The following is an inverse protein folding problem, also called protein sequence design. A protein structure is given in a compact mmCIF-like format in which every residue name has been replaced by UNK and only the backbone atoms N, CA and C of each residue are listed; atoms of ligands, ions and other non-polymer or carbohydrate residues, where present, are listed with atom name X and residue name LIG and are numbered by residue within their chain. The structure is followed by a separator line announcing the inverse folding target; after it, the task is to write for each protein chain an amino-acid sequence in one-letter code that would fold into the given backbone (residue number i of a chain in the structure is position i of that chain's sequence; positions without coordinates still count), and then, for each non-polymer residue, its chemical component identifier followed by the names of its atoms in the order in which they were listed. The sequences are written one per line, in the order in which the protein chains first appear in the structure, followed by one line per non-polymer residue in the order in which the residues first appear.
data_IF_650883372694
#
_entry.id   IF_650883372694
#
_cell.length_a   1.000
_cell.length_b   1.000
_cell.length_c   1.000
_cell.angle_alpha   90.00
_cell.angle_beta   90.00
_cell.angle_gamma   90.00
#
_symmetry.space_group_name_H-M   'P 1'
#
loop_
_entity.id
_entity.type
_entity.pdbx_description
1 polymer ?
#
# COMPACT_ATOMS: atom_id res chain seq x y z
N UNK A 1 -0.15 3.61 -2.72
CA UNK A 1 0.00 3.06 -1.96
C UNK A 1 -0.42 1.44 -2.32
N UNK A 2 -1.25 1.42 -3.12
CA UNK A 2 -1.74 -0.03 -3.50
C UNK A 2 -0.50 -0.68 -4.55
N UNK A 3 0.37 -0.12 -5.49
CA UNK A 3 0.97 -0.75 -5.96
C UNK A 3 2.52 -0.87 -5.07
N UNK A 4 2.44 -0.70 -4.17
CA UNK A 4 3.83 -0.87 -2.82
C UNK A 4 3.30 -2.07 -2.14
N UNK A 5 2.15 -2.08 -2.18
CA UNK A 5 1.49 -3.48 -1.80
C UNK A 5 1.65 -4.74 -2.86
N UNK A 6 1.92 -4.33 -4.14
CA UNK A 6 1.89 -5.20 -4.83
C UNK A 6 2.70 -6.42 -5.53
N UNK A 7 3.83 -6.33 -5.21
CA UNK A 7 5.09 -7.02 -5.10
C UNK A 7 4.55 -8.13 -3.94
N UNK A 8 4.78 -7.87 -2.47
CA UNK A 8 4.48 -8.99 -1.48
C UNK A 8 2.93 -9.35 -1.45
N UNK A 9 1.82 -8.80 -2.07
CA UNK A 9 0.79 -9.10 -2.73
C UNK A 9 1.09 -10.52 -3.72
N UNK A 10 1.45 -10.21 -4.43
CA UNK A 10 1.33 -11.30 -5.42
C UNK A 10 2.34 -12.18 -4.94
N UNK A 11 2.93 -12.03 -4.21
CA UNK A 11 3.68 -13.49 -3.19
C UNK A 11 3.01 -14.32 -2.80
N UNK A 12 1.75 -13.57 -1.96
CA UNK A 12 0.74 -13.83 -1.50
C UNK A 12 -0.09 -14.82 -2.00
N UNK A 13 -0.84 -14.25 -3.29
CA UNK A 13 -1.43 -14.95 -3.47
C UNK A 13 -0.86 -16.25 -4.82
N UNK A 14 0.22 -16.00 -4.92
CA UNK A 14 0.96 -17.38 -5.42
C UNK A 14 1.22 -18.05 -4.78
N UNK A 15 1.77 -18.44 -3.79
CA UNK A 15 2.66 -19.27 -2.77
C UNK A 15 1.61 -19.01 -1.22
N UNK A 16 0.61 -18.31 -1.42
CA UNK A 16 -0.13 -18.59 -0.29
C UNK A 16 0.71 -17.59 1.35
N UNK A 17 0.53 -18.11 2.33
CA UNK A 17 0.95 -17.90 3.65
C UNK A 17 2.29 -17.50 3.91
N UNK A 18 3.40 -18.10 2.63
CA UNK A 18 5.01 -18.12 3.11
C UNK A 18 5.14 -17.41 1.78
N UNK A 19 4.97 -16.15 2.94
CA UNK A 19 5.85 -14.52 2.46
C UNK A 19 7.43 -14.42 3.21
N UNK A 20 7.68 -14.22 1.85
CA UNK A 20 9.27 -13.87 2.03
C UNK A 20 9.54 -12.10 2.61
N UNK A 21 10.27 -11.75 3.04
CA UNK A 21 10.93 -10.43 4.06
C UNK A 21 11.68 -9.42 2.48
N UNK A 22 11.61 -9.59 1.16
CA UNK A 22 11.90 -8.71 0.10
C UNK A 22 11.57 -7.59 -0.32
N UNK A 23 9.66 -7.76 0.62
CA UNK A 23 9.21 -6.78 0.23
C UNK A 23 8.96 -5.53 1.45
N UNK A 24 10.51 -5.73 2.19
CA UNK A 24 10.06 -4.88 3.41
C UNK A 24 10.25 -3.64 3.15
N UNK A 25 11.23 -2.82 1.97
CA UNK A 25 11.38 -1.63 1.59
C UNK A 25 10.39 -0.66 1.10
N UNK A 26 9.25 -2.02 0.71
CA UNK A 26 8.19 -0.86 0.52
C UNK A 26 7.37 -1.06 1.53
N UNK A 27 7.23 -2.25 2.19
CA UNK A 27 6.58 -1.32 3.81
C UNK A 27 6.84 -0.24 4.43
N UNK A 28 7.73 0.02 4.43
CA UNK A 28 8.57 1.07 5.07
C UNK A 28 7.86 2.64 3.98
N UNK A 29 8.10 2.49 2.82
CA UNK A 29 7.63 3.20 1.94
C UNK A 29 6.08 3.68 2.35
N UNK A 30 5.32 2.59 2.58
CA UNK A 30 3.74 2.83 2.89
C UNK A 30 3.48 3.37 3.77
N UNK A 31 4.47 2.51 5.25
CA UNK A 31 4.29 3.49 6.12
C UNK A 31 4.60 4.69 6.26
N UNK A 32 5.79 5.28 5.65
CA UNK A 32 5.88 6.85 5.69
C UNK A 32 4.77 7.35 4.66
N UNK A 33 4.25 6.95 3.88
CA UNK A 33 3.12 7.70 3.07
C UNK A 33 1.87 7.89 4.25
N UNK A 34 1.75 6.16 4.72
CA UNK A 34 0.40 6.94 5.53
C UNK A 34 0.57 7.44 6.45
N UNK A 35 1.88 7.56 7.79
CA UNK A 35 1.97 8.18 8.54
C UNK A 35 2.30 9.92 8.12
N UNK A 36 2.63 9.94 6.99
CA UNK A 36 2.38 11.42 6.32
C UNK A 36 1.00 12.10 5.86
N UNK A 37 0.38 10.90 5.74
CA UNK A 37 -1.62 11.51 5.50
C UNK A 37 -1.77 11.68 6.93
N UNK A 38 -1.56 10.97 7.81
CA UNK A 38 -2.07 11.06 9.24
C UNK A 38 -1.42 12.34 9.95
N UNK A 39 -0.61 12.53 9.78
CA UNK A 39 0.51 13.72 10.24
C UNK A 39 0.27 14.88 9.55
N UNK A 40 0.16 14.69 8.51
CA UNK A 40 0.64 16.47 7.46
C UNK A 40 0.16 17.21 8.30
N UNK A 41 0.80 18.76 7.97
CA UNK A 41 0.42 19.63 8.69
C UNK A 41 -0.88 20.58 8.06
N UNK A 42 -0.84 19.79 6.62
CA UNK A 42 -1.76 20.08 5.88
C UNK A 42 -3.53 19.69 6.10
N UNK A 43 -3.00 18.72 7.04
CA UNK A 43 -4.51 17.65 8.04
C UNK A 43 -4.79 18.40 8.80
N UNK A 44 -5.98 19.33 8.62
CA UNK A 44 -7.20 20.55 9.59
C UNK A 44 -7.58 19.46 11.05
N UNK A 45 -7.37 18.86 10.95
CA UNK A 45 -7.80 18.03 12.20
C UNK A 45 -6.60 17.57 13.11
N UNK A 46 -5.47 17.62 12.80
CA UNK A 46 -4.45 17.39 14.06
C UNK A 46 -3.89 18.32 14.98
N UNK A 47 -4.23 19.47 15.21
CA UNK A 47 -4.62 20.09 16.46
C UNK A 47 -3.04 20.68 16.83
N UNK A 48 -2.52 20.08 17.89
CA UNK A 48 -1.55 20.66 18.66
C UNK A 48 -0.27 19.93 18.61
N UNK A 49 -0.58 18.64 17.22
CA UNK A 49 0.44 17.30 17.00
C UNK A 49 1.61 17.70 16.56
N UNK A 50 1.87 18.92 15.97
CA UNK A 50 3.05 20.07 15.20
C UNK A 50 3.52 20.49 15.86
N UNK A 51 3.09 20.66 17.20
CA UNK A 51 4.28 20.82 18.32
C UNK A 51 4.63 19.77 19.29
N UNK A 52 3.76 18.41 19.20
CA UNK A 52 4.81 17.48 20.28
C UNK A 52 5.45 17.15 19.26
N UNK A 53 5.82 16.87 17.86
CA UNK A 53 6.68 16.61 16.67
C UNK A 53 7.91 17.46 16.87
N UNK A 54 8.03 18.76 17.20
CA UNK A 54 8.76 19.51 17.42
C UNK A 54 9.61 19.23 18.84
N UNK A 55 8.82 18.78 19.51
CA UNK A 55 9.74 18.24 21.37
C UNK A 55 10.40 17.27 21.42
N UNK A 56 9.97 16.23 19.97
CA UNK A 56 10.61 14.82 20.01
C UNK A 56 9.37 13.88 20.88
N UNK A 57 8.00 13.87 21.34
CA UNK A 57 6.73 13.28 22.08
C UNK A 57 6.13 12.18 20.92
N UNK A 58 6.35 12.69 19.48
CA UNK A 58 5.27 11.05 18.94
C UNK A 58 6.03 10.10 18.27
N UNK A 59 7.36 9.94 18.25
CA UNK A 59 8.33 8.65 17.56
C UNK A 59 8.34 7.49 18.61
N UNK A 60 7.42 7.36 19.85
CA UNK A 60 6.79 5.91 20.45
C UNK A 60 6.33 5.32 19.64
N UNK A 61 6.49 4.33 19.72
CA UNK A 61 6.01 2.56 19.36
C UNK A 61 4.45 2.42 18.92
N UNK A 62 4.12 2.85 20.68
CA UNK A 62 3.02 2.34 21.14
C UNK A 62 1.86 3.51 21.26
N UNK A 63 2.08 4.67 20.10
CA UNK A 63 1.08 5.91 19.86
C UNK A 63 0.17 5.07 19.54
N UNK A 64 -0.91 5.68 19.75
CA UNK A 64 -2.79 5.11 19.26
C UNK A 64 -2.68 5.84 17.61
N UNK A 65 -1.67 6.47 17.42
CA UNK A 65 -1.69 7.12 15.62
C UNK A 65 -1.32 5.52 14.92
N UNK A 66 -0.14 5.10 15.10
CA UNK A 66 0.43 3.77 14.76
C UNK A 66 -0.71 2.79 14.27
N UNK A 67 -2.08 2.49 15.51
CA UNK A 67 -2.51 1.67 15.23
C UNK A 67 -3.97 2.03 14.32
N UNK A 68 -4.17 3.17 14.18
CA UNK A 68 -4.88 4.40 12.96
C UNK A 68 -4.59 3.76 11.71
N UNK A 69 -3.03 4.44 11.42
CA UNK A 69 -2.29 4.50 10.34
C UNK A 69 -2.34 2.69 9.69
N UNK A 70 -2.24 1.56 10.89
CA UNK A 70 -2.09 0.49 10.47
C UNK A 70 -3.45 -0.06 9.59
N UNK A 71 -4.51 0.26 10.58
CA UNK A 71 -6.23 -0.09 10.02
C UNK A 71 -6.79 0.47 9.06
N UNK A 72 -6.54 1.73 9.11
CA UNK A 72 -7.19 2.74 7.69
C UNK A 72 -6.24 2.85 6.43
N UNK A 73 -5.50 2.53 6.76
CA UNK A 73 -4.33 3.00 5.40
C UNK A 73 -3.41 1.87 4.43
N UNK A 74 -3.42 1.24 5.55
CA UNK A 74 -2.15 -0.55 5.18
C UNK A 74 -3.42 -1.53 4.84
N UNK A 75 -3.90 -1.62 6.12
CA UNK A 75 -5.01 -3.05 5.33
C UNK A 75 -5.91 -3.03 4.53
N UNK A 76 -6.65 -1.75 4.06
CA UNK A 76 -7.57 -1.11 3.01
C UNK A 76 -6.72 -1.40 1.56
N UNK A 77 -5.64 -1.21 1.55
CA UNK A 77 -5.11 -0.46 0.02
C UNK A 77 -4.36 -1.64 0.00
N UNK A 78 -3.91 -3.21 0.98
CA UNK A 78 -3.88 -4.51 1.19
C UNK A 78 -4.55 -5.13 -0.02
N UNK A 79 -6.24 -4.57 0.87
CA UNK A 79 -6.78 -5.36 0.41
C UNK A 79 -7.51 -5.68 -1.13
N UNK A 80 -7.18 -4.34 -1.77
CA UNK A 80 -7.65 -3.77 -2.83
C UNK A 80 -6.49 -4.43 -3.65
N UNK A 81 -4.58 -4.39 -3.39
CA UNK A 81 -4.04 -5.00 -3.85
C UNK A 81 -4.47 -6.38 -4.58
N UNK A 82 -4.62 -6.84 -3.17
CA UNK A 82 -5.17 -8.83 -3.33
C UNK A 82 -6.11 -9.08 -4.22
N UNK A 83 -7.23 -8.21 -3.92
CA UNK A 83 -8.62 -8.16 -4.64
C UNK A 83 -7.84 -8.37 -6.29
N UNK A 84 -7.41 -7.08 -6.20
CA UNK A 84 -6.89 -6.50 -7.89
C UNK A 84 -6.09 -7.76 -8.59
N UNK A 85 -4.87 -8.43 -8.14
CA UNK A 85 -4.17 -9.38 -8.11
C UNK A 85 -4.80 -10.85 -8.49
N UNK A 86 -5.86 -10.91 -7.84
CA UNK A 86 -6.64 -12.43 -7.97
C UNK A 86 -7.62 -12.60 -9.40
N UNK A 87 -8.47 -11.41 -9.49
CA UNK A 87 -8.77 -10.88 -10.55
C UNK A 87 -8.43 -10.83 -11.68
N UNK A 88 -6.69 -10.46 -11.60
CA UNK A 88 -5.90 -10.37 -12.68
C UNK A 88 -4.82 -11.61 -12.80
N UNK A 89 -5.29 -12.80 -11.95
CA UNK A 89 -4.40 -14.00 -12.23
C UNK A 89 -3.21 -14.16 -13.31
N UNK A 90 -4.28 -14.13 -14.33
CA UNK A 90 -4.05 -14.70 -15.52
C UNK A 90 -2.56 -13.57 -16.09
N UNK A 91 -2.95 -12.53 -16.14
CA UNK A 91 -1.90 -11.26 -16.52
C UNK A 91 -0.72 -11.38 -15.86
N UNK A 92 -0.69 -11.41 -14.37
CA UNK A 92 0.63 -11.92 -13.32
C UNK A 92 1.35 -12.89 -13.73
N UNK A 93 0.77 -14.53 -14.32
CA UNK A 93 1.15 -15.94 -14.90
C UNK A 93 1.99 -15.33 -16.23
N UNK A 94 1.45 -14.45 -17.45
CA UNK A 94 1.92 -14.36 -18.20
C UNK A 94 3.06 -13.25 -18.08
N UNK A 95 3.04 -12.37 -17.26
CA UNK A 95 4.62 -11.49 -16.91
C UNK A 95 5.19 -12.27 -16.30
N UNK A 96 4.75 -13.19 -15.75
CA UNK A 96 5.96 -14.21 -14.73
C UNK A 96 6.80 -15.20 -15.64
N UNK A 97 5.81 -15.77 -16.38
CA UNK A 97 6.53 -16.39 -17.67
C UNK A 97 7.20 -15.96 -18.47
N UNK A 98 7.29 -14.93 -19.03
CA UNK A 98 8.17 -13.60 -19.98
C UNK A 98 9.22 -13.42 -19.20
N UNK A 99 8.80 -13.08 -17.78
CA UNK A 99 10.58 -12.93 -17.28
C UNK A 99 11.26 -13.90 -16.84
N UNK A 100 10.19 -14.84 -16.96
CA UNK A 100 11.44 -16.38 -15.96
C UNK A 100 11.91 -16.73 -17.89
N UNK A 101 11.64 -16.10 -18.82
CA UNK A 101 12.09 -16.50 -20.57
C UNK A 101 13.25 -15.56 -20.61
N UNK A 102 12.77 -14.72 -20.40
CA UNK A 102 13.55 -13.07 -20.91
C UNK A 102 14.80 -12.67 -20.25
N UNK A 103 14.32 -12.73 -18.82
CA UNK A 103 15.66 -12.08 -17.60
C UNK A 103 14.99 -10.05 -17.75
N UNK A 104 14.24 -9.43 -19.06
CA UNK A 104 14.07 -8.28 -18.78
C UNK A 104 12.95 -8.11 -19.74
N UNK A 105 11.81 -7.58 -19.35
CA UNK A 105 10.70 -6.68 -20.19
C UNK A 105 10.84 -5.21 -20.49
N UNK A 106 11.03 -5.13 -21.52
CA UNK A 106 11.57 -3.67 -21.83
C UNK A 106 10.45 -2.94 -22.32
N UNK A 107 9.10 -4.09 -23.07
CA UNK A 107 7.84 -3.02 -23.36
C UNK A 107 7.09 -4.97 -24.51
N UNK A 108 6.02 -5.22 -23.61
CA UNK A 108 5.48 -6.07 -24.06
C UNK A 108 5.11 -5.67 -25.81
N UNK A 109 5.27 -6.98 -26.31
CA UNK A 109 4.85 -6.33 -27.94
C UNK A 109 3.51 -6.64 -27.79
N UNK A 110 2.81 -4.90 -27.38
CA UNK A 110 1.50 -4.94 -27.55
C UNK A 110 0.98 -4.45 -26.48
N UNK A 111 -0.05 -3.51 -26.40
CA UNK A 111 -0.74 -3.40 -24.56
C UNK A 111 -1.27 -4.44 -23.85
N UNK A 112 -0.75 -4.39 -22.74
CA UNK A 112 -1.36 -5.63 -22.02
C UNK A 112 -2.74 -5.85 -21.49
N UNK A 113 -3.37 -6.66 -21.54
CA UNK A 113 -5.28 -7.26 -21.71
C UNK A 113 -5.50 -6.58 -20.50
N UNK A 114 -6.47 -5.43 -21.02
CA UNK A 114 -6.95 -4.60 -19.86
C UNK A 114 -8.06 -5.38 -19.31
N UNK A 115 -7.96 -5.17 -17.86
CA UNK A 115 -9.83 -5.88 -17.23
C UNK A 115 -10.54 -4.41 -17.15
N UNK A 116 -11.85 -4.44 -17.89
CA UNK A 116 -12.60 -3.42 -17.84
C UNK A 116 -13.52 -3.31 -16.41
N UNK A 117 -13.28 -4.32 -16.08
CA UNK A 117 -14.17 -4.67 -14.31
C UNK A 117 -13.06 -4.17 -13.40
N UNK A 118 -11.74 -3.91 -13.57
CA UNK A 118 -11.22 -3.26 -12.52
C UNK A 118 -10.82 -1.24 -13.22
N UNK A 119 -11.40 -0.28 -12.21
CA UNK A 119 -11.11 0.57 -12.97
C UNK A 119 -10.41 1.14 -11.60
N UNK A 120 -8.66 2.17 -12.20
CA UNK A 120 -8.18 2.78 -11.04
C UNK A 120 -9.29 4.03 -10.28
N UNK A 121 -9.97 3.33 -9.25
CA UNK A 121 -10.53 4.56 -8.39
C UNK A 121 -9.56 4.92 -7.55
N UNK A 122 -9.09 6.58 -8.01
CA UNK A 122 -8.46 7.49 -6.81
C UNK A 122 -8.86 7.45 -5.21
N UNK A 123 -7.92 6.64 -4.36
CA UNK A 123 -8.35 6.75 -3.18
C UNK A 123 -9.10 7.18 -2.54
N UNK A 124 -10.10 7.46 -1.93
CA UNK A 124 -11.10 8.33 -1.39
C UNK A 124 -10.33 8.47 0.24
N UNK A 125 -9.29 9.50 0.14
CA UNK A 125 -8.77 9.63 1.15
C UNK A 125 -9.82 10.25 2.37
N UNK A 126 -9.97 9.37 2.92
CA UNK A 126 -11.12 9.79 4.01
C UNK A 126 -10.20 10.33 5.25
N UNK A 127 -10.21 11.57 5.61
CA UNK A 127 -9.39 12.23 6.81
C UNK A 127 -9.49 11.81 7.77
N UNK A 128 -8.39 11.01 8.47
CA UNK A 128 -8.65 10.86 9.38
C UNK A 128 -9.72 10.66 10.72
N UNK A 129 -10.30 9.66 11.04
CA UNK A 129 -11.36 9.64 12.23
C UNK A 129 -10.99 10.81 13.17
N UNK A 130 -11.83 11.58 12.90
CA UNK A 130 -11.65 12.45 15.40
C UNK A 130 -12.39 11.15 15.83
N UNK A 131 -10.91 11.25 16.62
CA UNK A 131 -11.01 10.63 18.03
C UNK A 131 -11.98 11.98 18.69
N UNK A 132 -13.17 11.95 18.75
CA UNK A 132 -14.32 12.81 19.19
C UNK A 132 -14.20 12.46 20.91
N UNK A 133 -13.52 13.57 21.40
CA UNK A 133 -13.79 13.97 22.92
C UNK A 133 -14.52 14.50 23.28
#
# INVERSE_FOLDING_TARGET
MVVAHGGRCAERVVFGDEITDGGRDDLEKITKIAREMVISPANSRLGLTALTKRVGLMDRPDSPDGELIKYMYIEETEEIAMSGLKVNRHILDMITNELLENSRITRLEGPLPHNDRVRYQPLDLYPAPLHIC
#
